data_IF_189109378983
#
_entry.id   IF_189109378983
#
_cell.length_a   1.000
_cell.length_b   1.000
_cell.length_c   1.000
_cell.angle_alpha   90.00
_cell.angle_beta   90.00
_cell.angle_gamma   90.00
#
_symmetry.space_group_name_H-M   'P 1'
#
loop_
_entity.id
_entity.type
_entity.pdbx_description
1 polymer ?
#
# COMPACT_ATOMS: atom_id res chain seq x y z
N UNK A 1 26.15 6.84 -26.80
CA UNK A 1 27.09 7.26 -26.06
C UNK A 1 25.80 7.49 -24.80
N UNK A 2 24.74 8.45 -25.18
CA UNK A 2 23.47 9.27 -24.10
C UNK A 2 22.77 8.08 -23.74
N UNK A 3 22.23 7.02 -24.70
CA UNK A 3 21.36 6.08 -24.49
C UNK A 3 22.51 4.72 -23.53
N UNK A 4 23.90 4.92 -23.30
CA UNK A 4 23.98 4.05 -22.71
C UNK A 4 23.89 4.46 -21.20
N UNK A 5 24.38 5.72 -20.96
CA UNK A 5 24.32 6.59 -19.88
C UNK A 5 22.84 6.22 -19.11
N UNK A 6 21.88 6.61 -19.71
CA UNK A 6 20.75 6.37 -19.47
C UNK A 6 20.17 5.04 -18.72
N UNK A 7 20.77 3.96 -19.74
CA UNK A 7 20.34 2.57 -19.57
C UNK A 7 21.11 2.14 -18.22
N UNK A 8 22.52 2.45 -18.21
CA UNK A 8 23.35 2.41 -16.43
C UNK A 8 22.49 3.24 -15.89
N UNK A 9 22.27 4.57 -15.46
CA UNK A 9 21.59 4.99 -14.43
C UNK A 9 20.23 3.92 -14.17
N UNK A 10 19.53 3.69 -15.15
CA UNK A 10 18.28 2.53 -14.80
C UNK A 10 18.84 1.65 -14.20
N UNK A 11 19.40 0.92 -14.36
CA UNK A 11 20.31 -0.72 -14.16
C UNK A 11 20.19 -0.27 -12.28
N UNK A 12 20.73 1.00 -11.80
CA UNK A 12 21.27 1.44 -10.35
C UNK A 12 20.46 1.41 -9.44
N UNK A 13 19.23 1.97 -10.08
CA UNK A 13 18.07 2.21 -9.43
C UNK A 13 17.30 0.92 -8.39
N UNK A 14 17.72 -0.05 -9.36
CA UNK A 14 16.87 -1.33 -9.14
C UNK A 14 17.41 -2.29 -7.73
N UNK A 15 18.22 -1.76 -7.39
CA UNK A 15 19.59 -2.19 -5.92
C UNK A 15 18.98 -1.72 -4.72
N UNK A 16 17.90 -1.32 -4.38
CA UNK A 16 17.25 -0.78 -3.32
C UNK A 16 16.78 -2.29 -2.42
N UNK A 17 16.23 -3.69 -2.92
CA UNK A 17 15.82 -4.45 -2.41
C UNK A 17 16.82 -5.61 -1.51
N UNK A 18 16.01 -5.59 -0.45
CA UNK A 18 17.33 -6.04 0.49
C UNK A 18 16.27 -7.19 0.78
N UNK A 19 17.35 -8.52 1.40
CA UNK A 19 16.44 -9.85 1.83
C UNK A 19 16.13 -9.59 3.45
N UNK A 20 14.72 -9.44 3.68
CA UNK A 20 14.65 -9.27 5.70
C UNK A 20 15.08 -10.50 5.88
N UNK A 21 15.53 -10.45 7.77
CA UNK A 21 15.52 -11.69 8.41
C UNK A 21 13.80 -12.09 8.74
N UNK A 22 14.12 -13.58 8.99
CA UNK A 22 12.54 -14.12 9.13
C UNK A 22 11.83 -13.98 10.69
N UNK A 23 12.27 -12.74 11.25
CA UNK A 23 11.67 -12.23 12.50
C UNK A 23 11.15 -11.05 12.15
N UNK A 24 11.65 -10.04 11.19
CA UNK A 24 11.51 -8.64 10.68
C UNK A 24 9.98 -8.75 10.13
N UNK A 25 9.87 -9.97 9.57
CA UNK A 25 8.62 -10.54 8.78
C UNK A 25 7.34 -10.29 9.66
N UNK A 26 7.72 -10.31 10.74
CA UNK A 26 6.59 -10.14 11.88
C UNK A 26 5.66 -8.38 11.95
N UNK A 27 6.63 -7.53 11.29
CA UNK A 27 6.45 -6.10 11.61
C UNK A 27 5.52 -5.42 10.60
N UNK A 28 6.19 -6.65 8.73
CA UNK A 28 5.50 -6.50 7.77
C UNK A 28 3.64 -7.05 7.51
N UNK A 29 3.99 -8.49 7.93
CA UNK A 29 2.58 -8.95 8.41
C UNK A 29 1.76 -8.71 9.34
N UNK A 30 1.96 -7.39 10.00
CA UNK A 30 1.39 -7.10 11.44
C UNK A 30 -0.18 -7.19 10.68
N UNK A 31 -1.45 -7.99 11.12
CA UNK A 31 -2.75 -7.92 11.07
C UNK A 31 -3.47 -6.92 10.76
N UNK A 32 -3.07 -5.63 11.58
CA UNK A 32 -3.34 -4.46 11.35
C UNK A 32 -2.89 -3.41 10.45
N UNK A 33 -2.14 -4.03 9.51
CA UNK A 33 -1.88 -3.55 8.18
C UNK A 33 -2.52 -4.25 6.78
N UNK A 34 -3.59 -4.90 7.65
CA UNK A 34 -4.29 -5.20 6.42
C UNK A 34 -5.19 -4.19 6.12
N UNK A 35 -4.97 -3.93 4.95
CA UNK A 35 -5.96 -3.12 4.21
C UNK A 35 -7.35 -3.26 3.65
N UNK A 36 -8.08 -4.11 5.03
CA UNK A 36 -9.32 -4.27 5.05
C UNK A 36 -10.28 -3.95 6.53
N UNK A 37 -11.20 -2.92 5.99
CA UNK A 37 -11.61 -2.20 7.30
C UNK A 37 -12.22 -3.59 8.13
N UNK A 38 -12.64 -3.32 9.66
CA UNK A 38 -13.04 -4.19 10.37
C UNK A 38 -14.31 -4.40 10.79
N UNK A 39 -15.35 -5.41 10.49
CA UNK A 39 -16.21 -5.13 10.26
C UNK A 39 -17.17 -4.20 11.04
N UNK A 40 -16.71 -4.04 11.94
CA UNK A 40 -17.72 -2.83 13.12
C UNK A 40 -17.05 -1.40 13.03
N UNK A 41 -16.66 -1.13 12.14
CA UNK A 41 -16.07 0.00 11.60
C UNK A 41 -16.76 0.15 10.43
N UNK A 42 -17.66 -0.46 9.72
CA UNK A 42 -18.55 -0.41 8.62
C UNK A 42 -19.61 1.16 8.71
N UNK A 43 -20.05 1.25 9.59
CA UNK A 43 -21.03 2.22 9.96
C UNK A 43 -20.31 3.65 10.41
N UNK A 44 -19.36 3.76 10.67
CA UNK A 44 -18.60 5.01 10.97
C UNK A 44 -18.01 5.21 9.80
N UNK A 45 -17.56 4.42 8.99
CA UNK A 45 -16.60 4.71 7.39
C UNK A 45 -18.12 5.51 6.60
N UNK A 46 -19.39 4.46 6.91
CA UNK A 46 -20.15 5.37 5.92
C UNK A 46 -20.72 6.23 6.54
N UNK A 47 -21.05 6.97 7.59
CA UNK A 47 -20.98 8.37 8.11
C UNK A 47 -20.11 8.99 7.37
N UNK A 48 -19.14 8.83 7.66
CA UNK A 48 -17.75 9.92 7.34
C UNK A 48 -17.58 10.02 5.40
N UNK A 49 -18.30 8.80 4.77
CA UNK A 49 -18.00 8.89 3.14
C UNK A 49 -19.36 9.94 3.04
N UNK A 50 -20.46 9.66 3.65
CA UNK A 50 -21.87 10.13 3.34
C UNK A 50 -21.11 11.55 3.79
N UNK A 51 -20.63 12.03 4.50
CA UNK A 51 -20.99 13.08 4.98
C UNK A 51 -19.56 14.71 4.24
N UNK A 52 -18.20 13.39 3.62
CA UNK A 52 -17.00 14.09 2.77
C UNK A 52 -16.99 13.85 1.95
N UNK A 53 -18.09 13.02 0.95
CA UNK A 53 -17.58 12.77 -0.26
C UNK A 53 -16.25 11.53 -0.18
N UNK A 54 -15.54 10.94 0.44
CA UNK A 54 -14.28 10.41 0.35
C UNK A 54 -14.50 8.96 -0.43
N UNK A 55 -13.51 8.99 -1.18
CA UNK A 55 -13.70 7.84 -2.69
C UNK A 55 -12.79 7.10 -2.06
N UNK A 56 -12.68 6.65 -0.52
CA UNK A 56 -12.13 4.84 -0.41
C UNK A 56 -10.25 4.65 -0.94
N UNK A 57 -9.81 4.07 0.40
CA UNK A 57 -8.54 3.25 0.14
C UNK A 57 -8.28 2.38 0.86
N UNK A 58 -9.24 1.30 0.97
CA UNK A 58 -8.92 0.39 2.32
C UNK A 58 -9.02 -1.15 1.53
N UNK A 59 -9.17 -1.50 0.63
CA UNK A 59 -8.98 -2.53 -0.28
C UNK A 59 -10.13 -3.05 -0.05
N UNK A 60 -11.30 -2.76 -0.30
CA UNK A 60 -12.80 -3.25 -0.30
C UNK A 60 -13.28 -2.48 -1.45
N UNK A 61 -14.70 -3.03 -1.85
CA UNK A 61 -15.71 -2.51 -2.65
C UNK A 61 -16.26 -1.22 -2.37
N UNK A 62 -16.43 -0.65 -1.50
CA UNK A 62 -16.98 0.46 -0.83
C UNK A 62 -15.81 1.57 -0.94
N UNK A 63 -14.47 1.69 -1.42
CA UNK A 63 -13.49 2.30 -1.24
C UNK A 63 -12.34 1.56 -2.11
N UNK A 64 -12.30 1.93 -3.48
CA UNK A 64 -11.81 1.11 -4.50
C UNK A 64 -10.23 2.09 -4.86
N UNK A 65 -9.26 2.32 -3.78
CA UNK A 65 -8.02 3.64 -3.86
C UNK A 65 -6.82 2.28 -4.11
N UNK A 66 -5.75 2.75 -5.21
CA UNK A 66 -4.60 1.70 -5.31
C UNK A 66 -4.51 1.04 -3.82
N UNK A 67 -4.68 0.22 -3.55
CA UNK A 67 -3.42 -0.38 -2.08
C UNK A 67 -2.38 -0.91 -2.73
N UNK A 68 -1.53 -0.08 -2.11
CA UNK A 68 -0.32 -0.11 -2.39
C UNK A 68 0.53 -0.55 -0.99
N UNK A 69 0.31 -1.96 -0.60
CA UNK A 69 1.37 -2.93 0.45
C UNK A 69 3.13 -2.95 -0.06
#
# INVERSE_FOLDING_TARGET
MKKILIALCALTSLSSCVVLHEYEKVDINDPDMVLADKKFVKFETNYQVYREGASGGNGGKTGGGCGCN
#
